data_IF_399079116349
#
_entry.id   IF_399079116349
#
_cell.length_a   1.000
_cell.length_b   1.000
_cell.length_c   1.000
_cell.angle_alpha   90.00
_cell.angle_beta   90.00
_cell.angle_gamma   90.00
#
_symmetry.space_group_name_H-M   'P 1'
#
loop_
_entity.id
_entity.type
_entity.pdbx_description
1 polymer ?
#
# COMPACT_ATOMS: atom_id res chain seq x y z
N UNK A 1 23.34 -7.85 11.37
CA UNK A 1 22.74 -9.35 11.20
C UNK A 1 21.27 -9.19 12.13
N UNK A 2 20.96 -8.76 13.17
CA UNK A 2 19.66 -9.00 13.79
C UNK A 2 18.45 -8.25 13.19
N UNK A 3 18.74 -7.21 12.06
CA UNK A 3 17.99 -6.12 11.44
C UNK A 3 17.04 -7.38 10.37
N UNK A 4 18.03 -7.98 9.79
CA UNK A 4 17.93 -9.05 8.58
C UNK A 4 16.78 -10.08 9.29
N UNK A 5 16.98 -10.44 10.35
CA UNK A 5 16.62 -11.58 11.33
C UNK A 5 15.25 -10.98 11.11
N UNK A 6 14.64 -10.14 11.63
CA UNK A 6 13.91 -9.54 11.79
C UNK A 6 12.70 -8.95 10.75
N UNK A 7 13.48 -8.91 9.96
CA UNK A 7 12.78 -8.80 8.51
C UNK A 7 12.35 -10.16 8.13
N UNK A 8 12.95 -11.32 8.00
CA UNK A 8 12.44 -12.22 7.54
C UNK A 8 11.28 -12.78 8.35
N UNK A 9 11.57 -12.74 9.89
CA UNK A 9 10.53 -13.08 10.55
C UNK A 9 8.81 -12.63 10.58
N UNK A 10 9.52 -11.50 9.99
CA UNK A 10 8.04 -10.22 9.78
C UNK A 10 7.49 -10.97 8.37
N UNK A 11 8.26 -10.46 7.84
CA UNK A 11 8.14 -11.26 5.65
C UNK A 11 7.26 -12.47 6.14
N UNK A 12 7.83 -13.38 7.09
CA UNK A 12 7.07 -15.06 7.09
C UNK A 12 5.64 -14.87 7.58
N UNK A 13 5.42 -14.02 8.49
CA UNK A 13 4.57 -13.61 8.83
C UNK A 13 3.39 -13.22 8.32
N UNK A 14 3.78 -12.04 7.52
CA UNK A 14 3.31 -11.03 6.87
C UNK A 14 2.78 -11.65 5.73
N UNK A 15 3.73 -12.55 4.68
CA UNK A 15 2.91 -13.93 3.63
C UNK A 15 2.17 -14.54 4.01
N UNK A 16 2.35 -15.33 5.70
CA UNK A 16 1.06 -16.50 6.15
C UNK A 16 0.01 -15.55 6.35
N UNK A 17 -0.49 -14.71 6.64
CA UNK A 17 -1.34 -13.59 7.23
C UNK A 17 -2.20 -13.55 5.71
N UNK A 18 -1.30 -12.60 4.58
CA UNK A 18 -1.80 -12.36 3.25
C UNK A 18 -2.59 -13.96 2.21
N UNK A 19 -1.69 -14.91 2.89
CA UNK A 19 -2.35 -15.98 2.30
C UNK A 19 -3.58 -17.03 3.11
N UNK A 20 -3.48 -16.65 4.57
CA UNK A 20 -5.07 -16.92 4.99
C UNK A 20 -5.83 -16.07 4.43
N UNK A 21 -5.40 -15.12 4.40
CA UNK A 21 -6.36 -13.48 3.78
C UNK A 21 -7.14 -14.04 2.29
N UNK A 22 -6.41 -14.76 1.66
CA UNK A 22 -6.71 -14.80 -0.24
C UNK A 22 -6.77 -14.20 -0.66
N UNK A 23 -6.05 -12.83 -0.38
CA UNK A 23 -5.65 -11.62 -0.82
C UNK A 23 -4.83 -12.12 -1.73
N UNK A 24 -4.36 -12.61 -2.16
CA UNK A 24 -2.88 -13.27 -3.01
C UNK A 24 -3.74 -13.94 -4.40
N UNK A 25 -5.34 -14.48 -4.53
CA UNK A 25 -5.71 -14.84 -5.19
C UNK A 25 -6.11 -13.41 -6.63
N UNK A 26 -5.75 -13.91 -8.02
CA UNK A 26 -6.29 -13.07 -9.16
C UNK A 26 -8.05 -12.99 -9.03
N UNK A 27 -8.58 -13.71 -8.42
CA UNK A 27 -10.38 -13.55 -8.30
C UNK A 27 -10.59 -12.70 -7.78
N UNK A 28 -9.69 -12.40 -6.77
CA UNK A 28 -9.84 -11.59 -5.07
C UNK A 28 -9.88 -9.74 -6.09
N UNK A 29 -8.37 -10.21 -6.92
CA UNK A 29 -7.61 -8.42 -7.26
C UNK A 29 -8.66 -8.40 -8.08
N UNK A 30 -9.45 -9.02 -9.30
CA UNK A 30 -10.44 -8.53 -10.17
C UNK A 30 -11.65 -8.43 -10.19
N UNK A 31 -12.00 -9.23 -8.94
CA UNK A 31 -13.35 -8.63 -8.33
C UNK A 31 -13.24 -7.51 -7.57
N UNK A 32 -12.09 -7.42 -7.04
CA UNK A 32 -11.69 -5.31 -6.14
C UNK A 32 -12.48 -4.59 -7.79
N UNK A 33 -11.18 -5.00 -8.62
CA UNK A 33 -11.39 -3.79 -9.99
C UNK A 33 -12.97 -3.62 -10.18
N UNK A 34 -13.52 -4.93 -10.27
CA UNK A 34 -14.97 -4.78 -11.13
C UNK A 34 -15.98 -4.61 -9.95
N UNK A 35 -15.15 -4.18 -8.81
CA UNK A 35 -16.68 -3.50 -7.69
C UNK A 35 -17.45 -4.85 -7.29
N UNK A 36 -16.78 -6.17 -7.18
CA UNK A 36 -17.76 -7.43 -7.52
C UNK A 36 -17.75 -7.50 -5.84
N UNK A 37 -16.10 -7.81 -5.35
CA UNK A 37 -15.84 -8.40 -4.32
C UNK A 37 -14.68 -7.36 -3.56
N UNK A 38 -15.13 -7.08 -2.59
CA UNK A 38 -14.41 -5.73 -1.60
C UNK A 38 -13.27 -6.19 -0.51
N UNK A 39 -13.35 -7.84 -0.20
CA UNK A 39 -12.59 -8.37 0.39
C UNK A 39 -11.33 -7.71 0.53
N UNK A 40 -10.13 -7.19 -0.83
CA UNK A 40 -9.44 -6.70 -0.37
C UNK A 40 -9.24 -5.11 -0.08
N UNK A 41 -10.24 -4.37 -0.60
CA UNK A 41 -10.67 -3.16 0.09
C UNK A 41 -10.79 -2.98 1.17
N UNK A 42 -11.46 -4.03 2.11
CA UNK A 42 -11.98 -3.93 3.35
C UNK A 42 -10.61 -4.68 4.41
N UNK A 43 -9.77 -5.25 3.44
CA UNK A 43 -8.66 -5.78 3.70
C UNK A 43 -7.37 -4.67 4.25
N UNK A 44 -7.27 -4.05 2.86
CA UNK A 44 -6.32 -2.91 2.77
C UNK A 44 -6.68 -2.03 3.67
N UNK A 45 -8.31 -1.14 3.99
CA UNK A 45 -8.33 0.06 4.60
C UNK A 45 -8.16 -0.38 6.33
N UNK A 46 -8.75 -2.23 6.69
CA UNK A 46 -8.61 -2.09 7.72
C UNK A 46 -6.90 -2.34 8.25
N UNK A 47 -5.98 -2.71 7.47
CA UNK A 47 -4.52 -3.07 7.78
C UNK A 47 -3.79 -1.25 7.87
N UNK A 48 -5.06 -0.19 7.29
CA UNK A 48 -4.60 1.34 7.09
C UNK A 48 -4.83 1.79 8.53
N UNK A 49 -6.42 1.63 8.91
CA UNK A 49 -6.78 1.98 10.57
C UNK A 49 -5.90 1.25 11.57
N UNK A 50 -6.08 0.21 11.62
CA UNK A 50 -4.89 -0.59 12.68
C UNK A 50 -3.42 -0.36 12.82
N UNK A 51 -2.91 -0.06 11.49
CA UNK A 51 -1.41 0.66 11.17
C UNK A 51 -1.24 1.96 11.83
N UNK A 52 -2.38 3.00 11.33
CA UNK A 52 -2.02 4.16 11.69
C UNK A 52 -2.31 4.28 13.64
N UNK A 53 -3.16 3.45 14.09
CA UNK A 53 -3.89 3.92 15.68
C UNK A 53 -2.28 3.19 16.06
N UNK A 54 -1.85 2.37 15.58
CA UNK A 54 -0.78 1.62 16.12
C UNK A 54 0.71 2.31 15.98
N UNK A 55 1.22 2.88 14.88
CA UNK A 55 2.01 3.56 14.56
C UNK A 55 2.23 4.88 15.78
N UNK A 56 1.17 5.61 15.58
CA UNK A 56 1.16 6.88 16.48
C UNK A 56 1.31 6.75 17.61
N UNK A 57 0.32 5.43 18.53
CA UNK A 57 0.61 4.85 19.76
C UNK A 57 2.07 4.65 19.83
N UNK A 58 2.91 3.94 18.71
CA UNK A 58 4.28 4.19 19.84
C UNK A 58 5.00 4.93 19.70
N UNK A 59 4.74 5.72 18.46
CA UNK A 59 5.46 7.49 18.12
C UNK A 59 5.01 8.40 19.46
N UNK A 60 3.60 8.04 20.42
CA UNK A 60 3.57 8.99 21.45
C UNK A 60 4.18 8.18 22.56
N UNK A 61 4.18 7.04 22.39
CA UNK A 61 5.67 6.18 24.26
C UNK A 61 6.51 6.47 23.39
N UNK A 62 7.59 7.24 21.96
CA UNK A 62 9.01 7.19 21.74
C UNK A 62 9.29 6.85 21.58
N UNK A 63 8.76 4.96 21.27
CA UNK A 63 9.34 3.74 20.53
C UNK A 63 9.39 4.16 19.14
N UNK A 64 8.98 5.14 18.36
CA UNK A 64 9.13 5.04 17.05
C UNK A 64 9.09 6.26 16.49
N UNK A 65 9.69 6.53 15.10
CA UNK A 65 9.88 8.33 14.50
C UNK A 65 9.85 7.43 13.00
N UNK A 66 8.28 8.68 12.77
CA UNK A 66 7.36 8.84 11.69
C UNK A 66 8.98 9.47 10.93
N UNK A 67 8.90 8.27 9.60
CA UNK A 67 10.09 8.62 8.35
C UNK A 67 9.20 9.18 7.41
N UNK A 68 8.54 10.35 7.21
CA UNK A 68 7.33 10.81 6.28
C UNK A 68 8.29 10.89 4.66
N UNK A 69 7.46 10.53 3.71
CA UNK A 69 7.94 10.48 2.57
C UNK A 69 7.95 12.27 1.88
N UNK A 70 8.33 12.84 1.13
CA UNK A 70 8.18 13.88 0.80
C UNK A 70 6.86 13.74 -0.43
N UNK A 71 5.76 14.42 -0.67
CA UNK A 71 5.05 15.18 -0.92
C UNK A 71 5.34 15.61 -2.72
N UNK A 72 5.44 14.79 -3.84
CA UNK A 72 5.53 15.68 -4.76
C UNK A 72 4.90 14.52 -5.61
N UNK A 73 3.99 15.87 -6.33
CA UNK A 73 2.63 15.74 -7.12
C UNK A 73 2.94 15.06 -8.18
N UNK A 74 3.77 15.21 -9.44
CA UNK A 74 4.14 15.21 -10.25
C UNK A 74 4.51 13.02 -10.19
N UNK A 75 5.39 12.84 -9.64
CA UNK A 75 5.71 11.57 -8.78
C UNK A 75 4.68 10.85 -8.44
N UNK A 76 3.57 11.43 -7.23
CA UNK A 76 2.45 10.58 -7.34
C UNK A 76 1.43 10.12 -7.99
N UNK A 77 0.96 11.42 -8.97
CA UNK A 77 0.29 11.52 -9.82
C UNK A 77 0.40 10.31 -10.80
N UNK A 78 1.50 10.67 -11.79
CA UNK A 78 1.83 9.87 -12.50
C UNK A 78 2.33 8.69 -12.49
N UNK A 79 3.01 8.47 -11.04
CA UNK A 79 3.56 6.56 -10.24
C UNK A 79 2.04 5.95 -10.23
N UNK A 80 1.34 6.80 -9.45
CA UNK A 80 -0.09 6.28 -8.93
C UNK A 80 -0.61 5.45 -10.15
N UNK A 81 -1.05 6.45 -11.21
CA UNK A 81 -1.47 6.06 -12.89
C UNK A 81 -0.93 4.89 -13.05
N UNK A 82 0.52 5.11 -13.32
CA UNK A 82 1.23 4.03 -14.35
C UNK A 82 0.97 2.64 -13.11
N UNK A 83 1.34 2.33 -12.02
CA UNK A 83 0.81 1.36 -10.85
C UNK A 83 -0.79 0.85 -10.99
N UNK A 84 -1.82 1.70 -11.26
CA UNK A 84 -3.19 1.31 -11.21
C UNK A 84 -3.09 0.93 -12.61
N UNK A 85 -2.73 1.48 -13.38
CA UNK A 85 -2.63 0.61 -14.55
C UNK A 85 -2.12 -0.82 -14.73
N UNK A 86 -0.79 -0.88 -14.41
CA UNK A 86 -0.04 -2.55 -14.00
C UNK A 86 -0.58 -3.25 -13.78
N UNK A 87 -1.92 -2.78 -12.23
CA UNK A 87 -2.31 -3.76 -11.35
C UNK A 87 -3.71 -4.47 -12.02
N UNK A 88 -4.46 -3.41 -12.65
CA UNK A 88 -5.42 -3.20 -13.75
C UNK A 88 -4.88 -5.21 -14.84
N UNK A 89 -4.14 -4.44 -15.78
CA UNK A 89 -3.80 -4.77 -16.70
C UNK A 89 -3.01 -6.63 -16.15
N UNK A 90 -2.95 -6.61 -15.15
CA UNK A 90 -1.65 -7.72 -14.42
C UNK A 90 -2.79 -8.48 -13.61
N UNK A 91 -3.55 -7.98 -12.89
CA UNK A 91 -4.66 -8.49 -11.81
C UNK A 91 -3.96 -8.76 -10.38
N UNK A 92 -2.71 -8.31 -10.43
CA UNK A 92 -1.61 -8.69 -8.98
C UNK A 92 -1.04 -7.15 -8.86
N UNK A 93 -0.63 -7.13 -7.64
CA UNK A 93 0.42 -6.11 -6.57
C UNK A 93 1.40 -6.87 -6.86
N UNK A 94 3.00 -6.24 -6.43
CA UNK A 94 4.04 -6.44 -6.29
C UNK A 94 4.28 -7.99 -5.03
N UNK A 95 3.32 -7.43 -3.92
CA UNK A 95 3.62 -8.77 -2.87
C UNK A 95 2.54 -9.96 -3.05
N UNK A 96 1.20 -9.64 -3.85
CA UNK A 96 0.53 -10.66 -4.30
C UNK A 96 0.75 -11.29 -5.83
N UNK A 97 1.68 -11.23 -6.18
CA UNK A 97 3.11 -11.65 -7.54
C UNK A 97 3.51 -12.62 -6.32
N UNK A 98 3.99 -12.39 -5.91
CA UNK A 98 5.06 -12.67 -4.95
C UNK A 98 4.46 -14.39 -4.03
N UNK A 99 3.26 -13.65 -3.21
CA UNK A 99 2.70 -14.86 -2.87
C UNK A 99 2.06 -16.04 -3.68
N UNK A 100 1.17 -15.48 -4.96
CA UNK A 100 0.77 -16.33 -5.92
C UNK A 100 2.18 -17.38 -6.72
N UNK A 101 3.18 -16.57 -6.55
CA UNK A 101 3.79 -17.53 -7.52
C UNK A 101 4.62 -18.73 -6.35
N UNK A 102 4.39 -18.12 -5.00
CA UNK A 102 4.58 -19.70 -3.79
C UNK A 102 3.23 -20.53 -3.39
N UNK A 103 2.29 -19.88 -3.97
CA UNK A 103 1.23 -20.98 -4.37
C UNK A 103 1.27 -21.55 -5.82
N UNK A 104 1.99 -21.45 -6.60
CA UNK A 104 2.44 -22.00 -7.87
C UNK A 104 1.53 -21.66 -8.95
N UNK A 105 1.13 -20.62 -8.83
CA UNK A 105 0.73 -20.01 -10.20
C UNK A 105 1.85 -18.91 -10.82
N UNK A 106 1.97 -19.80 -12.05
CA UNK A 106 3.15 -19.35 -12.83
C UNK A 106 2.94 -17.60 -13.82
N UNK A 107 1.71 -17.75 -13.95
CA UNK A 107 1.31 -16.48 -14.58
C UNK A 107 2.08 -15.15 -13.79
N UNK A 108 1.58 -15.20 -12.40
CA UNK A 108 2.52 -14.30 -11.33
C UNK A 108 3.93 -14.03 -12.23
N UNK A 109 4.71 -15.01 -12.48
CA UNK A 109 6.51 -14.58 -12.55
C UNK A 109 6.54 -13.76 -13.69
N UNK A 110 5.81 -13.42 -14.73
CA UNK A 110 5.72 -12.85 -15.32
C UNK A 110 5.31 -10.94 -15.07
N UNK A 111 4.82 -10.98 -13.94
CA UNK A 111 4.70 -9.85 -13.12
C UNK A 111 5.61 -9.40 -12.62
N UNK A 112 6.18 -10.21 -11.83
CA UNK A 112 7.54 -10.29 -10.74
C UNK A 112 8.78 -9.48 -11.88
N UNK A 113 8.86 -10.31 -13.02
CA UNK A 113 9.92 -10.17 -14.25
C UNK A 113 9.18 -8.64 -14.93
N UNK A 114 8.30 -7.98 -14.71
CA UNK A 114 8.02 -6.69 -15.71
C UNK A 114 8.24 -5.42 -13.65
N UNK A 115 7.93 -5.67 -12.93
CA UNK A 115 8.22 -5.42 -12.19
C UNK A 115 9.55 -4.68 -11.16
N UNK A 116 10.38 -6.27 -11.72
CA UNK A 116 11.92 -6.12 -11.77
C UNK A 116 12.72 -5.27 -12.76
N UNK A 117 12.06 -5.29 -13.80
CA UNK A 117 12.35 -4.52 -15.21
C UNK A 117 12.01 -3.07 -15.32
N UNK A 118 11.12 -3.24 -14.46
CA UNK A 118 10.38 -1.47 -14.17
C UNK A 118 10.79 -0.88 -13.74
N UNK A 119 11.24 -1.73 -12.30
CA UNK A 119 12.11 -1.04 -10.90
C UNK A 119 13.84 -0.15 -11.70
N UNK A 120 14.35 -1.28 -12.05
CA UNK A 120 15.49 -1.11 -12.88
C UNK A 120 15.65 -0.12 -13.81
N UNK A 121 14.47 -0.06 -14.83
CA UNK A 121 14.57 1.30 -15.65
C UNK A 121 13.98 2.37 -15.26
N UNK A 122 13.50 2.47 -14.01
CA UNK A 122 13.28 3.68 -13.02
C UNK A 122 14.33 4.08 -12.29
N UNK A 123 15.04 3.18 -11.83
CA UNK A 123 16.65 3.37 -11.46
C UNK A 123 18.00 4.18 -12.28
N UNK A 124 17.26 3.64 -13.43
CA UNK A 124 18.85 4.65 -14.73
C UNK A 124 17.83 5.31 -15.23
N UNK A 125 16.85 5.49 -14.91
CA UNK A 125 16.23 7.05 -16.00
C UNK A 125 16.04 7.94 -14.18
N UNK A 126 16.18 7.69 -13.07
CA UNK A 126 15.94 8.02 -11.92
C UNK A 126 16.39 9.76 -12.08
N UNK A 127 18.28 9.97 -12.19
CA UNK A 127 18.86 11.55 -12.55
C UNK A 127 18.26 12.18 -12.94
N UNK A 128 17.19 11.80 -14.22
CA UNK A 128 16.62 12.41 -15.21
C UNK A 128 15.21 12.92 -14.63
N UNK A 129 14.47 12.08 -14.04
CA UNK A 129 13.42 11.93 -13.29
C UNK A 129 13.83 13.22 -11.85
N UNK A 130 14.54 13.38 -11.41
CA UNK A 130 14.74 14.32 -10.22
C UNK A 130 15.00 15.47 -10.54
N UNK A 131 15.87 15.70 -11.69
CA UNK A 131 15.14 17.19 -12.59
C UNK A 131 14.39 17.53 -13.23
N UNK A 132 13.59 16.10 -13.26
CA UNK A 132 12.16 16.96 -14.17
C UNK A 132 10.45 16.68 -13.37
N UNK A 133 10.17 15.25 -13.33
CA UNK A 133 9.15 14.73 -12.75
C UNK A 133 8.76 14.65 -11.53
N UNK A 134 9.89 14.75 -10.75
CA UNK A 134 10.14 14.89 -9.20
C UNK A 134 10.58 16.49 -8.80
N UNK A 135 10.57 17.18 -9.85
CA UNK A 135 10.33 18.85 -8.87
C UNK A 135 8.80 19.51 -9.38
N UNK A 136 7.87 18.80 -9.76
CA UNK A 136 6.88 18.86 -10.07
C UNK A 136 5.74 18.93 -8.77
N UNK A 137 5.57 20.02 -7.91
CA UNK A 137 4.31 20.32 -6.96
C UNK A 137 4.87 19.66 -6.32
N UNK A 138 6.71 20.05 -5.40
CA UNK A 138 6.59 19.50 -3.94
C UNK A 138 6.40 20.22 -3.28
N UNK A 139 5.64 19.58 -2.47
CA UNK A 139 4.73 19.39 -1.49
C UNK A 139 5.64 19.69 0.05
N UNK A 140 6.40 18.71 0.12
CA UNK A 140 7.54 18.34 1.45
C UNK A 140 7.03 17.63 2.03
N UNK A 141 7.24 17.50 2.92
CA UNK A 141 7.20 16.18 4.26
C UNK A 141 5.62 16.56 4.51
N UNK A 142 4.80 16.72 4.23
CA UNK A 142 3.21 16.91 4.70
C UNK A 142 2.57 15.91 4.98
N UNK A 143 1.74 16.04 6.28
CA UNK A 143 1.13 14.89 7.12
C UNK A 143 -0.70 15.97 7.32
N UNK A 144 -1.87 15.44 6.92
CA UNK A 144 -2.89 15.90 7.54
C UNK A 144 -2.91 16.53 9.01
N UNK A 145 -2.61 15.86 9.93
CA UNK A 145 -2.34 16.58 11.66
C UNK A 145 -1.71 17.97 11.25
N UNK A 146 -0.10 17.64 10.15
CA UNK A 146 0.50 18.80 10.12
C UNK A 146 -0.28 20.06 9.51
N UNK A 147 -0.89 19.90 8.44
CA UNK A 147 -1.64 20.89 7.57
C UNK A 147 -2.61 21.56 8.78
N UNK A 148 -3.17 20.93 9.32
CA UNK A 148 -4.64 20.87 10.12
C UNK A 148 -4.31 21.51 11.50
N UNK A 149 -2.66 21.88 12.00
CA UNK A 149 -1.96 22.06 12.99
C UNK A 149 -3.02 21.95 14.31
N UNK A 150 -3.31 20.00 14.09
CA UNK A 150 -4.21 19.84 15.44
C UNK A 150 -3.46 18.27 15.64
N UNK A 151 -3.81 18.16 16.97
CA UNK A 151 -3.36 16.72 17.35
C UNK A 151 -3.54 15.27 16.32
N UNK A 152 -2.80 14.53 16.01
CA UNK A 152 -2.94 13.81 15.32
C UNK A 152 -4.45 12.56 15.65
N UNK A 153 -4.49 12.28 16.60
CA UNK A 153 -5.45 11.37 17.29
C UNK A 153 -7.23 12.23 17.06
N UNK A 154 -7.25 13.61 16.74
CA UNK A 154 -8.51 14.17 15.96
C UNK A 154 -8.62 14.34 14.61
N UNK A 155 -7.34 13.13 14.25
CA UNK A 155 -7.74 13.08 12.64
C UNK A 155 -7.80 11.87 12.95
N UNK A 156 -7.18 10.70 13.50
CA UNK A 156 -6.93 9.66 13.18
C UNK A 156 -8.39 9.26 13.72
N UNK A 157 -9.43 9.93 15.22
CA UNK A 157 -10.56 8.98 15.62
C UNK A 157 -11.63 9.55 14.43
N UNK A 158 -11.78 10.38 13.54
CA UNK A 158 -12.82 10.69 12.66
C UNK A 158 -12.72 9.81 11.57
N UNK A 159 -11.43 9.46 10.89
CA UNK A 159 -10.69 8.73 10.20
C UNK A 159 -11.21 7.08 10.18
N UNK A 160 -11.22 6.78 11.80
CA UNK A 160 -11.17 5.23 11.65
C UNK A 160 -12.70 5.47 11.55
N UNK A 161 -13.75 6.30 12.31
CA UNK A 161 -15.37 6.26 12.05
C UNK A 161 -15.79 6.00 11.19
N UNK A 162 -15.18 7.26 9.99
CA UNK A 162 -15.39 7.20 8.53
C UNK A 162 -15.43 5.58 7.85
N UNK A 163 -14.24 4.84 8.45
CA UNK A 163 -13.08 3.49 7.72
C UNK A 163 -14.50 2.61 8.48
N UNK A 164 -14.92 2.53 9.59
CA UNK A 164 -16.06 1.76 10.08
C UNK A 164 -17.36 1.72 9.75
N UNK A 165 -17.76 2.97 9.24
CA UNK A 165 -19.02 3.55 8.61
C UNK A 165 -18.57 2.76 6.94
N UNK A 166 -17.76 2.99 6.22
CA UNK A 166 -17.73 2.03 4.76
C UNK A 166 -17.61 1.09 4.79
N UNK A 167 -17.61 0.42 5.91
CA UNK A 167 -17.13 -1.17 6.21
C UNK A 167 -18.82 -1.73 6.08
N UNK A 168 -19.22 -0.75 7.51
CA UNK A 168 -21.20 -1.66 7.70
C UNK A 168 -21.65 -1.03 6.01
N UNK A 169 -21.56 -0.03 5.03
CA UNK A 169 -22.19 0.45 4.23
C UNK A 169 -22.01 -0.72 3.22
N UNK A 170 -20.38 -1.40 3.11
CA UNK A 170 -19.88 -1.82 1.69
C UNK A 170 -20.78 -3.64 2.38
N UNK A 171 -20.75 -3.93 3.86
CA UNK A 171 -21.71 -5.08 3.86
C UNK A 171 -23.22 -4.89 4.28
N UNK A 172 -23.88 -4.50 4.30
CA UNK A 172 -25.45 -4.14 3.78
C UNK A 172 -25.23 -4.08 2.86
N UNK A 173 -24.48 -3.62 1.43
CA UNK A 173 -24.97 -3.81 -0.17
C UNK A 173 -24.51 -5.35 -0.59
N UNK A 174 -23.74 -6.16 0.46
CA UNK A 174 -23.73 -7.66 0.48
C UNK A 174 -22.33 -7.65 -0.99
N UNK A 175 -21.06 -6.59 -0.79
CA UNK A 175 -20.08 -6.42 -1.49
C UNK A 175 -19.18 -6.88 -0.99
#
# INVERSE_FOLDING_TARGET
>A
MTMLIYGLITGIAFGFLLQKGRVLRYDKQLGALRLQDMTIIKFMFSSVLVGMVGVYLLVDFELAKLSIKPTILGGNILGGLIFGVGWGLLGYCPGTSAGALAEGRWDALWGILGMLAGAALFAEAFPIMQDTVLTWGVLGKITLPQILNVNHWLVIIPFVAAGLGLFKFIEKKGL
#
